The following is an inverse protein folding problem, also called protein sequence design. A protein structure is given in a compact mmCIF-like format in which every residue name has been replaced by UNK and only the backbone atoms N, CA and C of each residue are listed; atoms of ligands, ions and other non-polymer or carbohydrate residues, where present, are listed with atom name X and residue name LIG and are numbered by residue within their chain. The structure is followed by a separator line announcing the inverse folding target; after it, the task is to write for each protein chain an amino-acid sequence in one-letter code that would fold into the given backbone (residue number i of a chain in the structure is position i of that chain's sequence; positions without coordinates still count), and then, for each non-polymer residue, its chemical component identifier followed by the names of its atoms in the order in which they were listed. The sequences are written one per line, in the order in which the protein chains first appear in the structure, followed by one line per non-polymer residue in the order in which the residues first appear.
data_IF_888293598314
#
_entry.id   IF_888293598314
#
_cell.length_a   1.000
_cell.length_b   1.000
_cell.length_c   1.000
_cell.angle_alpha   90.00
_cell.angle_beta   90.00
_cell.angle_gamma   90.00
#
_symmetry.space_group_name_H-M   'P 1'
#
loop_
_entity.id
_entity.type
_entity.pdbx_description
1 polymer ?
#
# COMPACT_ATOMS: atom_id res chain seq x y z
N UNK A 1 -15.76 -16.30 19.29
CA UNK A 1 -15.92 -17.68 20.44
C UNK A 1 -16.84 -18.57 19.35
N UNK A 2 -16.58 -19.65 19.02
CA UNK A 2 -16.99 -21.06 18.91
C UNK A 2 -17.34 -22.02 20.38
N UNK A 3 -18.12 -22.65 19.68
CA UNK A 3 -19.05 -23.57 20.86
C UNK A 3 -18.09 -24.28 21.80
N UNK A 4 -16.96 -25.04 21.41
CA UNK A 4 -15.90 -25.03 21.78
C UNK A 4 -14.75 -24.63 22.67
N UNK A 5 -15.16 -23.46 22.65
CA UNK A 5 -14.50 -22.09 23.47
C UNK A 5 -13.01 -21.71 22.79
N UNK A 6 -13.11 -22.33 21.60
CA UNK A 6 -11.93 -21.74 20.68
C UNK A 6 -12.10 -20.06 20.46
N UNK A 7 -10.83 -19.49 20.20
CA UNK A 7 -11.29 -18.11 19.83
C UNK A 7 -10.00 -17.75 18.69
N UNK A 8 -10.61 -18.03 17.39
CA UNK A 8 -9.90 -18.02 16.33
C UNK A 8 -9.75 -16.52 16.01
N UNK A 9 -8.79 -15.98 15.55
CA UNK A 9 -8.75 -14.58 14.98
C UNK A 9 -9.70 -14.14 14.22
N UNK A 10 -9.94 -12.82 14.23
CA UNK A 10 -10.56 -11.69 13.25
C UNK A 10 -10.13 -10.95 12.79
N UNK A 11 -9.87 -10.43 11.81
CA UNK A 11 -8.92 -9.43 11.41
C UNK A 11 -10.14 -8.28 10.84
N UNK A 12 -10.64 -7.20 11.59
CA UNK A 12 -11.48 -6.19 11.49
C UNK A 12 -11.54 -5.36 10.38
N UNK A 13 -12.21 -5.18 9.00
CA UNK A 13 -12.11 -4.26 8.38
C UNK A 13 -11.96 -3.20 8.65
N UNK A 14 -11.26 -2.18 7.85
CA UNK A 14 -11.24 -1.00 7.59
C UNK A 14 -12.54 -0.24 7.46
N UNK A 15 -12.84 0.57 8.35
CA UNK A 15 -13.87 1.16 8.36
C UNK A 15 -15.39 1.00 8.70
N UNK A 16 -15.03 -0.55 9.22
CA UNK A 16 -16.19 -1.69 9.75
C UNK A 16 -17.03 -0.92 11.19
N UNK A 17 -17.98 -1.18 11.21
CA UNK A 17 -18.87 -0.77 12.43
C UNK A 17 -18.50 -1.37 13.39
N UNK A 18 -18.81 -1.43 14.74
CA UNK A 18 -18.16 -2.23 15.84
C UNK A 18 -19.28 -3.20 16.33
N UNK A 19 -19.00 -4.18 16.43
CA UNK A 19 -20.33 -5.02 17.26
C UNK A 19 -20.89 -4.16 18.61
N UNK A 20 -22.19 -4.52 18.72
CA UNK A 20 -22.55 -4.17 20.56
C UNK A 20 -21.09 -4.29 21.22
N UNK A 21 -21.97 -3.55 22.43
CA UNK A 21 -21.21 -4.03 23.18
C UNK A 21 -21.34 -5.21 23.97
N UNK A 22 -20.28 -5.80 24.27
CA UNK A 22 -20.47 -7.36 24.51
C UNK A 22 -20.39 -8.64 23.41
N UNK A 23 -20.09 -7.88 22.26
CA UNK A 23 -20.07 -9.08 20.91
C UNK A 23 -21.76 -8.91 20.42
N UNK A 24 -21.39 -9.70 19.09
CA UNK A 24 -22.75 -10.38 18.48
C UNK A 24 -22.86 -11.86 18.58
N UNK A 25 -23.79 -12.36 19.35
CA UNK A 25 -23.66 -13.92 19.39
C UNK A 25 -25.06 -14.01 18.24
N UNK A 26 -24.36 -14.80 17.79
CA UNK A 26 -25.92 -15.32 16.05
C UNK A 26 -25.34 -16.69 15.71
N UNK A 27 -26.54 -17.15 14.92
CA UNK A 27 -25.89 -18.11 13.76
C UNK A 27 -25.21 -17.98 13.02
N UNK A 28 -24.09 -18.26 12.42
CA UNK A 28 -23.64 -18.10 10.95
C UNK A 28 -24.58 -18.77 10.29
N UNK A 29 -24.57 -17.76 8.70
CA UNK A 29 -25.42 -18.32 7.57
C UNK A 29 -24.61 -18.26 6.48
N UNK A 30 -24.04 -18.89 5.53
CA UNK A 30 -23.56 -18.98 4.13
C UNK A 30 -24.89 -19.00 3.06
N UNK A 31 -24.93 -17.92 2.11
CA UNK A 31 -25.53 -17.92 0.65
C UNK A 31 -25.35 -19.42 0.04
N UNK A 32 -26.25 -19.91 -0.28
CA UNK A 32 -26.71 -20.87 -0.43
C UNK A 32 -26.12 -20.87 -2.47
N UNK A 33 -25.54 -22.33 -2.76
CA UNK A 33 -25.58 -22.72 -4.51
C UNK A 33 -24.40 -22.77 -4.23
N UNK A 34 -23.75 -22.18 -5.75
CA UNK A 34 -22.23 -22.24 -6.03
C UNK A 34 -21.18 -21.44 -5.57
N UNK A 35 -20.25 -21.68 -6.57
CA UNK A 35 -18.71 -20.95 -5.74
C UNK A 35 -19.56 -19.39 -5.61
N UNK A 36 -19.99 -18.61 -6.86
CA UNK A 36 -20.49 -17.04 -7.35
C UNK A 36 -21.28 -16.96 -6.14
N UNK A 37 -22.08 -17.23 -5.98
CA UNK A 37 -23.13 -16.80 -5.36
C UNK A 37 -22.61 -16.97 -3.54
N UNK A 38 -21.97 -17.91 -3.05
CA UNK A 38 -21.08 -17.98 -1.84
C UNK A 38 -20.64 -16.95 -1.81
N UNK A 39 -19.91 -15.82 -2.61
CA UNK A 39 -19.71 -14.64 -2.59
C UNK A 39 -20.12 -13.44 -1.88
N UNK A 40 -21.47 -13.60 -1.86
CA UNK A 40 -22.56 -12.72 -1.19
C UNK A 40 -22.68 -11.58 -2.11
N UNK A 41 -22.01 -11.34 -3.78
CA UNK A 41 -21.93 -10.38 -4.41
C UNK A 41 -23.15 -9.78 -5.22
N UNK A 42 -24.23 -10.51 -5.17
CA UNK A 42 -25.50 -9.62 -5.73
C UNK A 42 -26.46 -9.89 -5.16
N UNK A 43 -27.46 -9.21 -4.98
CA UNK A 43 -28.63 -9.06 -4.84
C UNK A 43 -29.21 -10.68 -4.77
N UNK A 44 -29.84 -11.65 -4.07
CA UNK A 44 -30.58 -12.72 -3.75
C UNK A 44 -29.74 -13.52 -4.16
N UNK A 45 -28.23 -13.58 -3.73
CA UNK A 45 -27.41 -14.41 -2.81
C UNK A 45 -28.04 -14.97 -1.87
N UNK A 46 -28.40 -14.52 -0.82
CA UNK A 46 -29.85 -14.91 0.44
C UNK A 46 -30.78 -15.23 -0.49
N UNK A 47 -31.11 -15.58 -1.54
CA UNK A 47 -33.04 -15.73 -1.42
C UNK A 47 -32.64 -17.68 -0.72
N UNK A 48 -33.99 -17.70 -0.05
CA UNK A 48 -34.00 -18.71 0.64
C UNK A 48 -33.21 -19.06 1.93
N UNK A 49 -32.70 -18.46 2.16
CA UNK A 49 -31.46 -18.20 3.58
C UNK A 49 -31.76 -17.06 4.26
N UNK A 50 -32.26 -17.79 5.69
CA UNK A 50 -32.74 -17.07 6.81
C UNK A 50 -31.37 -15.91 6.91
N UNK A 51 -31.11 -15.03 6.46
CA UNK A 51 -30.10 -14.25 6.82
C UNK A 51 -30.30 -13.26 8.07
N UNK A 52 -31.73 -12.71 8.30
CA UNK A 52 -32.19 -12.09 9.43
C UNK A 52 -31.97 -12.07 10.68
N UNK A 53 -30.48 -10.89 11.57
CA UNK A 53 -29.78 -11.15 12.59
C UNK A 53 -28.66 -12.31 12.61
N UNK A 54 -28.46 -12.72 11.47
CA UNK A 54 -27.06 -13.83 11.44
C UNK A 54 -25.67 -13.01 11.06
N UNK A 55 -25.04 -13.98 11.44
CA UNK A 55 -24.05 -13.37 10.66
C UNK A 55 -23.59 -14.14 9.28
N UNK A 56 -23.52 -13.40 8.43
CA UNK A 56 -23.39 -13.81 6.93
C UNK A 56 -22.06 -14.20 6.86
N UNK A 57 -21.62 -15.44 6.35
CA UNK A 57 -20.35 -16.10 6.15
C UNK A 57 -20.04 -16.11 4.80
N UNK A 58 -19.17 -15.02 4.23
CA UNK A 58 -19.07 -15.37 2.82
C UNK A 58 -17.61 -15.58 2.06
N UNK A 59 -17.52 -15.93 1.50
CA UNK A 59 -16.21 -15.94 0.57
C UNK A 59 -15.45 -15.02 -0.28
N UNK A 60 -14.00 -14.98 -0.04
CA UNK A 60 -13.31 -13.74 -0.48
C UNK A 60 -13.39 -14.21 -2.22
N UNK A 61 -13.43 -12.53 -2.45
CA UNK A 61 -13.60 -12.15 -3.92
C UNK A 61 -14.90 -12.07 -4.48
N UNK A 62 -15.14 -12.00 -6.10
CA UNK A 62 -16.01 -11.71 -7.00
C UNK A 62 -16.67 -10.07 -7.03
N UNK A 63 -16.38 -9.35 -5.41
CA UNK A 63 -16.66 -7.87 -5.39
C UNK A 63 -16.14 -7.52 -4.12
N UNK A 64 -16.54 -6.14 -4.11
CA UNK A 64 -15.57 -5.35 -2.94
C UNK A 64 -16.31 -5.57 -1.74
N UNK A 65 -15.92 -5.18 -0.67
CA UNK A 65 -16.60 -5.49 0.45
C UNK A 65 -17.20 -4.50 0.73
N UNK A 66 -17.56 -3.73 -0.04
CA UNK A 66 -18.99 -2.22 0.32
C UNK A 66 -20.11 -3.51 -0.24
N UNK A 67 -19.64 -4.09 -1.64
CA UNK A 67 -21.50 -4.98 -2.07
C UNK A 67 -21.18 -6.24 -1.37
N UNK A 68 -20.54 -6.56 -0.78
CA UNK A 68 -20.47 -7.70 0.39
C UNK A 68 -21.54 -7.64 1.63
N UNK A 69 -21.34 -5.90 2.32
CA UNK A 69 -21.74 -5.82 3.47
C UNK A 69 -23.23 -5.25 2.55
N UNK A 70 -23.42 -4.57 2.16
CA UNK A 70 -24.76 -3.99 1.34
C UNK A 70 -25.77 -4.99 1.02
N UNK A 71 -25.37 -6.23 0.56
CA UNK A 71 -25.85 -7.01 0.10
C UNK A 71 -26.69 -7.90 1.02
N UNK A 72 -25.55 -8.51 2.01
CA UNK A 72 -26.31 -9.03 3.51
C UNK A 72 -26.59 -8.49 4.32
N UNK A 73 -26.76 -6.83 4.85
CA UNK A 73 -27.04 -5.90 5.69
C UNK A 73 -28.84 -5.72 4.58
N UNK A 74 -29.16 -5.96 3.56
CA UNK A 74 -30.18 -5.88 2.49
C UNK A 74 -31.13 -7.16 3.00
N UNK A 75 -30.32 -8.49 3.19
CA UNK A 75 -30.88 -9.85 3.36
C UNK A 75 -31.10 -9.55 4.91
N UNK A 76 -30.72 -8.61 5.89
CA UNK A 76 -30.85 -8.81 7.09
C UNK A 76 -29.92 -9.17 8.24
N UNK A 77 -28.49 -9.19 7.60
CA UNK A 77 -27.70 -9.67 8.39
C UNK A 77 -27.41 -8.93 9.19
N UNK A 78 -26.75 -9.28 10.71
CA UNK A 78 -26.31 -8.58 11.80
C UNK A 78 -24.82 -8.08 11.75
N UNK A 79 -24.24 -9.01 11.29
CA UNK A 79 -22.44 -8.92 10.91
C UNK A 79 -21.92 -9.92 9.33
N UNK A 80 -21.24 -9.45 9.01
CA UNK A 80 -20.51 -10.15 7.78
C UNK A 80 -18.73 -10.74 8.11
N UNK A 81 -18.87 -12.16 8.11
CA UNK A 81 -17.47 -12.58 7.78
C UNK A 81 -16.98 -12.73 6.82
N UNK A 82 -15.42 -12.91 6.15
CA UNK A 82 -15.37 -12.69 4.85
C UNK A 82 -14.28 -13.64 4.82
N UNK A 83 -14.38 -15.10 4.91
CA UNK A 83 -13.24 -15.97 4.52
C UNK A 83 -12.47 -15.97 3.79
N UNK A 84 -11.20 -15.97 3.40
CA UNK A 84 -10.13 -15.99 2.81
C UNK A 84 -9.91 -17.23 1.79
N UNK A 85 -9.63 -17.04 0.70
CA UNK A 85 -9.62 -18.10 -0.51
C UNK A 85 -8.58 -18.92 -0.15
N UNK A 86 -7.69 -18.47 -0.15
CA UNK A 86 -5.93 -18.99 -0.22
C UNK A 86 -5.89 -18.52 1.54
N UNK A 87 -4.12 -19.08 1.61
CA UNK A 87 -3.13 -19.13 2.83
C UNK A 87 -3.63 -17.52 3.77
N UNK A 88 -3.10 -17.33 4.63
CA UNK A 88 -3.12 -16.44 5.64
C UNK A 88 -4.42 -15.67 6.13
N UNK A 89 -3.74 -14.42 6.58
CA UNK A 89 -5.08 -13.71 7.21
C UNK A 89 -5.96 -12.76 6.32
N UNK A 90 -6.79 -12.45 6.52
CA UNK A 90 -7.48 -11.40 5.29
C UNK A 90 -7.76 -9.99 6.02
N UNK A 91 -7.03 -9.15 5.66
CA UNK A 91 -6.50 -7.51 5.60
C UNK A 91 -8.32 -7.28 4.78
N UNK A 92 -9.12 -6.28 5.16
CA UNK A 92 -9.68 -6.02 3.97
C UNK A 92 -10.37 -4.28 4.33
N UNK A 93 -11.04 -3.50 3.45
CA UNK A 93 -11.34 -2.43 3.82
C UNK A 93 -12.45 -1.77 3.49
N UNK A 94 -13.48 -0.86 3.67
CA UNK A 94 -14.56 -0.79 3.18
C UNK A 94 -14.31 0.85 2.31
N UNK A 95 -14.49 0.79 1.08
CA UNK A 95 -14.34 2.43 0.23
C UNK A 95 -14.99 3.13 0.85
N UNK A 96 -15.97 3.48 1.45
CA UNK A 96 -16.70 4.50 1.89
C UNK A 96 -17.24 4.32 3.52
N UNK A 97 -16.50 4.68 4.64
CA UNK A 97 -17.02 4.58 5.47
C UNK A 97 -18.73 5.30 5.72
N UNK A 98 -19.36 6.30 5.11
CA UNK A 98 -20.13 6.70 5.27
C UNK A 98 -21.45 5.15 4.68
N UNK A 99 -21.07 4.53 4.05
CA UNK A 99 -21.84 3.13 3.35
C UNK A 99 -21.98 2.48 4.28
N UNK A 100 -21.08 2.17 5.43
CA UNK A 100 -21.04 1.04 6.34
C UNK A 100 -22.49 0.91 6.91
N UNK A 101 -22.65 -0.39 6.98
CA UNK A 101 -24.22 -0.50 7.76
C UNK A 101 -24.35 -1.49 8.61
N UNK A 102 -23.45 -2.84 8.65
CA UNK A 102 -22.95 -3.82 9.48
C UNK A 102 -21.62 -4.02 9.69
N UNK A 103 -21.28 -4.85 11.07
CA UNK A 103 -19.75 -4.87 11.22
C UNK A 103 -19.56 -6.24 9.93
N UNK A 104 -17.66 -5.86 9.76
CA UNK A 104 -17.69 -6.56 8.78
C UNK A 104 -16.15 -6.91 9.03
N UNK A 105 -15.69 -8.10 8.48
CA UNK A 105 -14.35 -8.79 8.98
C UNK A 105 -13.89 -10.06 8.15
N UNK A 106 -12.71 -9.70 8.47
CA UNK A 106 -12.08 -11.30 6.93
C UNK A 106 -11.54 -12.26 8.04
N UNK A 107 -11.47 -13.74 7.96
CA UNK A 107 -11.03 -14.67 8.78
C UNK A 107 -10.44 -15.55 7.44
N UNK A 108 -9.11 -16.20 7.90
CA UNK A 108 -8.72 -17.26 7.74
C UNK A 108 -9.48 -18.30 7.04
N UNK A 109 -9.12 -19.10 5.66
CA UNK A 109 -9.56 -19.89 5.16
C UNK A 109 -10.23 -21.02 6.39
N UNK A 110 -9.21 -21.49 6.66
CA UNK A 110 -9.34 -22.72 8.22
C UNK A 110 -10.62 -22.21 8.70
N UNK A 111 -10.22 -20.39 9.88
CA UNK A 111 -11.83 -20.30 10.65
C UNK A 111 -12.72 -20.24 9.63
N UNK A 112 -12.93 -19.92 8.25
CA UNK A 112 -13.81 -20.20 7.73
C UNK A 112 -14.56 -21.38 7.65
N UNK A 113 -14.18 -22.26 7.50
CA UNK A 113 -14.81 -23.72 7.47
C UNK A 113 -14.95 -23.94 8.53
N UNK A 114 -14.26 -23.49 9.76
CA UNK A 114 -15.08 -23.92 11.21
C UNK A 114 -16.64 -23.03 11.09
N UNK A 115 -16.47 -21.88 11.06
CA UNK A 115 -17.87 -21.44 11.06
C UNK A 115 -19.13 -21.61 10.16
N UNK A 116 -18.36 -22.11 8.78
CA UNK A 116 -19.29 -23.02 8.03
C UNK A 116 -19.99 -24.35 8.72
N UNK A 117 -19.25 -25.24 9.15
CA UNK A 117 -19.30 -26.24 10.16
C UNK A 117 -20.30 -25.90 11.44
N UNK A 118 -20.36 -24.70 12.16
CA UNK A 118 -20.81 -24.15 12.92
C UNK A 118 -22.63 -24.11 12.10
N UNK A 119 -22.86 -23.30 11.42
CA UNK A 119 -23.62 -23.05 10.72
C UNK A 119 -24.19 -24.00 10.11
N UNK A 120 -23.71 -25.00 9.12
CA UNK A 120 -24.64 -26.50 9.17
C UNK A 120 -25.07 -27.38 10.30
N UNK A 121 -24.70 -27.42 11.25
CA UNK A 121 -24.84 -27.87 13.04
C UNK A 121 -26.10 -26.93 13.49
N UNK A 122 -26.33 -25.73 13.07
CA UNK A 122 -26.98 -25.04 13.74
C UNK A 122 -26.52 -24.28 14.78
N UNK A 123 -25.80 -23.85 15.15
CA UNK A 123 -25.01 -23.24 16.30
C UNK A 123 -24.74 -22.00 16.18
N UNK A 124 -24.96 -21.19 17.34
CA UNK A 124 -24.52 -19.72 17.42
C UNK A 124 -22.78 -19.83 18.12
N UNK A 125 -22.35 -18.85 17.26
CA UNK A 125 -21.24 -18.26 17.64
C UNK A 125 -20.80 -16.81 18.12
N UNK A 126 -20.09 -16.60 18.60
CA UNK A 126 -19.92 -15.13 19.41
C UNK A 126 -18.66 -14.52 18.31
N UNK A 127 -19.12 -13.17 17.98
CA UNK A 127 -18.28 -12.38 17.49
C UNK A 127 -18.09 -11.14 17.80
N UNK A 128 -17.20 -10.95 18.14
CA UNK A 128 -16.74 -9.09 18.93
C UNK A 128 -15.50 -8.12 17.42
N UNK A 129 -16.15 -7.41 17.35
CA UNK A 129 -15.30 -6.86 16.06
C UNK A 129 -15.26 -5.45 16.93
N UNK A 130 -14.30 -5.01 16.93
CA UNK A 130 -14.18 -3.26 17.34
C UNK A 130 -13.41 -2.61 16.87
N UNK A 131 -13.88 -1.42 16.23
CA UNK A 131 -13.19 -0.11 15.56
C UNK A 131 -13.72 0.83 16.31
N UNK A 132 -12.45 1.91 15.59
CA UNK A 132 -13.22 3.51 15.82
C UNK A 132 -12.70 3.72 14.40
N UNK A 133 -13.92 4.57 14.10
CA UNK A 133 -13.70 5.37 12.81
C UNK A 133 -14.03 6.71 13.37
N UNK A 134 -12.92 7.44 12.85
CA UNK A 134 -12.58 9.21 13.56
C UNK A 134 -12.63 9.47 12.08
N UNK A 135 -13.53 11.12 12.19
CA UNK A 135 -13.38 12.14 11.26
C UNK A 135 -11.82 12.17 11.47
N UNK A 136 -10.72 12.59 10.70
CA UNK A 136 -9.12 13.30 11.44
C UNK A 136 -8.39 14.15 9.75
N UNK A 137 -8.00 15.63 10.42
CA UNK A 137 -6.99 16.15 8.86
C UNK A 137 -5.63 15.17 9.46
N UNK A 138 -4.65 15.55 8.35
CA UNK A 138 -3.48 15.42 8.29
C UNK A 138 -2.93 16.21 6.89
N UNK A 139 -1.94 16.43 7.11
CA UNK A 139 -0.77 17.54 6.22
C UNK A 139 -0.15 16.62 5.37
N UNK A 140 0.19 17.50 3.98
CA UNK A 140 1.66 17.24 3.70
C UNK A 140 2.31 18.07 3.93
N UNK A 141 3.81 17.50 3.79
CA UNK A 141 4.83 18.98 3.83
C UNK A 141 5.62 18.37 2.49
N UNK A 142 5.35 19.87 1.97
CA UNK A 142 6.16 20.12 0.32
C UNK A 142 6.90 21.04 0.36
N UNK A 143 7.96 20.81 0.08
CA UNK A 143 9.28 21.64 0.12
C UNK A 143 9.54 21.76 -1.46
N UNK A 144 10.17 22.91 -1.72
CA UNK A 144 9.97 23.37 -3.43
C UNK A 144 11.58 24.05 -3.63
N UNK A 145 12.13 23.44 -4.66
CA UNK A 145 13.43 24.13 -4.79
C UNK A 145 13.39 25.52 -5.08
N UNK A 146 14.65 26.49 -4.38
CA UNK A 146 14.41 27.60 -4.46
C UNK A 146 14.16 28.85 -5.86
N UNK A 147 14.51 27.63 -6.82
CA UNK A 147 14.47 27.75 -8.33
C UNK A 147 14.03 26.72 -9.07
N UNK A 148 14.74 26.76 -10.42
CA UNK A 148 14.33 25.97 -11.48
C UNK A 148 12.98 26.51 -12.33
N UNK A 149 12.92 25.48 -13.87
CA UNK A 149 11.79 26.15 -14.37
C UNK A 149 10.81 25.17 -13.91
N UNK A 150 9.96 25.94 -14.11
CA UNK A 150 8.32 25.61 -13.61
C UNK A 150 7.52 24.23 -14.93
N UNK A 151 8.18 24.46 -15.81
CA UNK A 151 7.54 24.06 -16.73
C UNK A 151 8.30 22.49 -16.87
N UNK A 152 8.63 22.16 -16.25
CA UNK A 152 9.85 20.63 -15.96
C UNK A 152 9.70 20.53 -14.37
N UNK A 153 8.91 20.48 -13.71
CA UNK A 153 8.68 19.58 -12.46
C UNK A 153 9.00 17.99 -12.23
N UNK A 154 9.92 18.08 -11.26
CA UNK A 154 10.68 16.85 -10.60
C UNK A 154 9.83 16.59 -9.29
N UNK A 155 8.97 16.16 -8.53
CA UNK A 155 8.42 15.14 -7.58
C UNK A 155 9.20 14.05 -7.45
N UNK A 156 9.52 14.20 -6.08
CA UNK A 156 9.91 12.93 -5.23
C UNK A 156 9.00 13.12 -3.93
N UNK A 157 8.66 12.00 -3.21
CA UNK A 157 8.11 11.95 -1.94
C UNK A 157 8.57 10.33 -1.29
N UNK A 158 8.21 10.27 -0.06
CA UNK A 158 7.71 9.25 0.88
C UNK A 158 6.84 9.96 1.63
N UNK A 159 6.04 9.00 2.23
CA UNK A 159 5.55 8.91 3.72
C UNK A 159 5.76 9.62 5.47
N UNK A 160 5.04 10.21 5.99
CA UNK A 160 5.41 11.00 6.88
C UNK A 160 5.05 10.11 8.65
N UNK A 161 3.60 9.40 8.09
CA UNK A 161 2.55 8.81 8.92
C UNK A 161 3.28 7.28 8.64
N UNK A 162 2.81 6.86 9.73
CA UNK A 162 2.77 5.18 10.42
C UNK A 162 1.41 4.62 10.55
N UNK A 163 1.40 3.07 10.77
CA UNK A 163 0.64 2.40 11.42
C UNK A 163 0.23 3.03 12.92
N UNK A 164 -0.55 2.93 13.83
CA UNK A 164 -0.60 2.49 15.09
C UNK A 164 0.09 1.98 16.10
N UNK A 165 0.22 0.65 15.67
CA UNK A 165 1.15 -0.25 15.91
C UNK A 165 2.57 -0.46 16.31
N UNK A 166 2.90 0.41 14.86
CA UNK A 166 4.12 0.73 15.05
C UNK A 166 4.90 2.07 14.96
N UNK A 167 6.22 2.41 15.49
CA UNK A 167 6.72 3.96 15.24
C UNK A 167 7.21 4.04 14.13
N UNK A 168 7.19 3.06 13.07
CA UNK A 168 7.29 3.81 11.44
C UNK A 168 8.78 3.94 11.47
N UNK A 169 9.99 3.69 11.30
CA UNK A 169 11.23 3.98 11.46
C UNK A 169 11.86 3.54 10.14
N UNK A 170 11.20 2.13 9.68
CA UNK A 170 11.59 1.79 8.39
C UNK A 170 10.12 2.24 7.61
N UNK A 171 9.35 1.84 7.93
CA UNK A 171 8.11 2.14 7.52
C UNK A 171 7.33 3.49 7.97
N UNK A 172 7.80 5.09 7.31
CA UNK A 172 8.42 5.04 6.22
C UNK A 172 9.83 6.67 6.33
N UNK A 173 10.13 6.27 8.18
CA UNK A 173 10.85 7.46 8.28
C UNK A 173 12.31 7.44 7.64
N UNK A 174 13.13 6.45 7.70
CA UNK A 174 14.31 6.18 6.82
C UNK A 174 14.14 6.70 5.27
N UNK A 175 12.84 6.82 4.75
CA UNK A 175 12.76 7.41 3.46
C UNK A 175 12.74 8.52 3.29
N UNK A 176 11.87 8.91 4.40
CA UNK A 176 11.58 10.52 4.73
C UNK A 176 12.68 11.57 5.03
N UNK A 177 13.39 10.61 6.09
CA UNK A 177 15.15 11.41 6.20
C UNK A 177 15.76 11.72 5.00
N UNK A 178 16.06 10.71 4.06
CA UNK A 178 16.96 10.49 2.91
C UNK A 178 16.11 11.09 1.87
N UNK A 179 14.59 11.69 1.61
CA UNK A 179 13.83 12.79 0.88
C UNK A 179 14.72 13.94 1.64
N UNK A 180 14.50 14.25 2.68
CA UNK A 180 15.01 15.45 3.41
C UNK A 180 16.52 16.17 3.02
N UNK A 181 17.59 14.84 3.15
CA UNK A 181 18.54 15.23 2.66
C UNK A 181 18.76 15.36 1.33
N UNK A 182 17.94 14.96 0.48
CA UNK A 182 18.35 15.30 -1.29
C UNK A 182 17.44 17.11 -1.38
N UNK A 183 16.16 17.20 -0.49
CA UNK A 183 15.47 18.52 -0.12
C UNK A 183 16.72 19.55 0.01
N UNK A 184 17.64 18.75 1.07
CA UNK A 184 18.46 19.87 1.58
C UNK A 184 19.41 20.11 0.52
N UNK A 185 20.02 19.04 0.40
CA UNK A 185 21.15 19.33 -0.80
C UNK A 185 20.60 20.31 -2.24
N UNK A 186 19.68 20.37 -2.51
CA UNK A 186 18.79 21.34 -3.69
C UNK A 186 18.92 22.51 -2.56
N UNK A 187 18.38 22.81 -1.87
CA UNK A 187 18.32 24.36 -1.37
C UNK A 187 19.82 24.73 -1.15
N UNK A 188 21.10 24.08 -1.04
CA UNK A 188 22.51 24.65 -1.68
C UNK A 188 22.90 25.31 -2.65
N UNK A 189 22.10 24.89 -3.80
CA UNK A 189 23.00 24.92 -5.51
C UNK A 189 22.11 24.75 -6.27
N UNK A 190 20.83 24.09 -6.31
CA UNK A 190 20.14 24.08 -7.53
C UNK A 190 19.06 25.07 -7.74
N UNK A 191 18.88 25.16 -8.87
CA UNK A 191 17.82 25.88 -9.61
C UNK A 191 18.49 27.39 -9.73
N UNK A 192 20.16 27.59 -9.63
CA UNK A 192 20.92 28.91 -10.01
C UNK A 192 20.72 28.62 -11.48
N UNK A 193 20.39 27.93 -12.30
CA UNK A 193 20.51 27.92 -13.62
C UNK A 193 19.19 28.06 -14.20
N UNK A 194 18.75 28.97 -15.05
CA UNK A 194 17.33 28.67 -15.79
C UNK A 194 16.70 27.29 -16.74
N UNK A 195 18.00 26.29 -16.85
CA UNK A 195 17.55 25.51 -17.49
C UNK A 195 17.30 24.01 -16.53
N UNK A 196 17.66 24.71 -15.26
CA UNK A 196 17.14 23.48 -14.10
C UNK A 196 15.86 23.01 -13.72
N UNK A 197 15.65 22.01 -13.70
CA UNK A 197 14.04 21.52 -13.43
C UNK A 197 13.74 21.57 -11.76
N UNK A 198 12.44 22.27 -11.69
CA UNK A 198 11.95 22.31 -11.00
C UNK A 198 11.94 21.21 -9.79
N UNK A 199 11.88 21.05 -8.68
CA UNK A 199 12.19 20.07 -7.72
C UNK A 199 11.44 20.42 -6.72
N UNK A 200 10.42 19.24 -6.60
CA UNK A 200 9.12 19.24 -5.39
C UNK A 200 9.24 18.31 -4.56
N UNK A 201 9.64 17.93 -3.36
CA UNK A 201 9.48 17.07 -2.32
C UNK A 201 8.57 17.10 -1.36
N UNK A 202 7.91 16.39 -1.40
CA UNK A 202 6.36 15.79 -1.11
C UNK A 202 6.38 14.64 0.13
N UNK A 203 6.36 15.33 1.48
CA UNK A 203 6.27 14.08 2.33
C UNK A 203 4.53 13.52 3.17
N UNK A 204 4.80 12.71 2.51
CA UNK A 204 3.12 12.35 2.75
C UNK A 204 2.39 12.18 4.09
N UNK A 205 1.17 12.79 3.90
CA UNK A 205 0.12 12.16 5.46
C UNK A 205 -0.49 10.79 5.01
N UNK A 206 -0.94 10.11 5.80
CA UNK A 206 -2.01 9.37 5.93
C UNK A 206 -2.15 8.17 4.90
N UNK A 207 -0.87 8.00 4.32
CA UNK A 207 -0.50 6.34 3.00
C UNK A 207 -1.12 5.55 3.62
N UNK A 208 -0.89 5.10 5.09
CA UNK A 208 -0.77 4.08 5.69
C UNK A 208 -2.91 4.17 5.79
N UNK A 209 -3.06 4.96 5.33
CA UNK A 209 -4.94 5.06 5.40
C UNK A 209 -5.59 5.29 3.87
N UNK A 210 -4.33 4.83 2.94
CA UNK A 210 -5.19 4.40 1.91
C UNK A 210 -4.48 5.48 0.80
N UNK A 211 -3.43 5.83 0.96
CA UNK A 211 -2.50 6.92 -0.19
C UNK A 211 -3.34 8.08 0.14
N UNK A 212 -3.74 8.61 1.24
CA UNK A 212 -4.66 10.00 0.68
C UNK A 212 -3.68 11.05 0.52
N UNK A 213 -2.77 10.82 1.09
CA UNK A 213 -2.33 12.65 0.96
C UNK A 213 -1.00 12.38 -0.28
N UNK A 214 -1.12 11.78 -0.77
CA UNK A 214 -0.27 11.44 -2.54
C UNK A 214 -1.13 11.98 -2.85
N UNK A 215 -2.68 10.95 -3.02
CA UNK A 215 -3.76 11.04 -3.71
C UNK A 215 -4.09 13.02 -3.62
N UNK A 216 -4.36 13.24 -2.56
CA UNK A 216 -5.21 14.79 -2.33
C UNK A 216 -3.92 15.61 -3.32
N UNK A 217 -2.38 15.63 -3.09
CA UNK A 217 -2.15 16.18 -3.80
C UNK A 217 -2.06 16.28 -5.51
N UNK A 218 -2.24 14.86 -5.94
CA UNK A 218 -2.27 14.63 -7.61
C UNK A 218 -3.57 15.55 -8.11
N UNK A 219 -4.99 15.02 -6.92
CA UNK A 219 -6.17 15.69 -7.28
C UNK A 219 -6.41 17.36 -7.00
N UNK A 220 -5.28 17.81 -6.39
CA UNK A 220 -5.39 19.26 -6.09
C UNK A 220 -4.72 20.44 -7.21
N UNK A 221 -3.95 18.81 -7.89
CA UNK A 221 -2.80 19.86 -9.02
C UNK A 221 -4.23 20.26 -10.59
N UNK A 222 -4.07 21.21 -11.14
CA UNK A 222 -4.80 21.49 -11.73
C UNK A 222 -3.95 21.36 -13.45
N UNK A 223 -4.62 21.17 -14.20
CA UNK A 223 -4.66 20.39 -15.29
C UNK A 223 -2.78 20.95 -15.91
N UNK A 224 -2.42 22.00 -16.03
CA UNK A 224 -1.58 22.43 -16.49
C UNK A 224 -0.08 22.21 -15.66
N UNK A 225 -0.49 22.25 -14.22
CA UNK A 225 0.30 21.80 -13.34
C UNK A 225 0.87 20.16 -13.44
N UNK A 226 -0.37 19.74 -13.55
CA UNK A 226 -0.12 18.12 -14.13
C UNK A 226 0.54 17.63 -15.19
N UNK A 227 0.60 18.53 -16.26
CA UNK A 227 1.48 18.73 -17.76
C UNK A 227 2.30 19.36 -16.92
N UNK A 228 3.42 20.33 -16.41
CA UNK A 228 4.12 20.58 -15.85
C UNK A 228 4.84 19.35 -15.06
N UNK A 229 4.23 18.39 -14.34
CA UNK A 229 4.54 17.54 -13.85
C UNK A 229 5.39 16.33 -14.70
N UNK A 230 6.50 16.24 -14.80
CA UNK A 230 7.28 15.53 -15.61
C UNK A 230 7.42 13.93 -15.18
N UNK A 231 7.63 13.70 -13.55
CA UNK A 231 8.04 12.54 -13.14
C UNK A 231 7.88 12.25 -11.90
N UNK A 232 7.70 11.22 -11.12
CA UNK A 232 7.28 10.89 -9.85
C UNK A 232 9.12 10.27 -9.79
N UNK A 233 9.46 10.18 -8.53
CA UNK A 233 10.29 9.56 -7.86
C UNK A 233 9.75 9.35 -6.08
N UNK A 234 9.16 7.53 -6.36
CA UNK A 234 9.07 7.25 -4.83
C UNK A 234 10.01 6.44 -4.44
N UNK A 235 9.86 6.63 -2.85
CA UNK A 235 10.54 6.11 -2.13
C UNK A 235 9.87 5.66 -0.84
N UNK A 236 10.54 4.02 -0.86
CA UNK A 236 9.79 3.13 -0.06
C UNK A 236 10.34 2.01 1.02
N UNK A 237 10.33 2.33 2.26
CA UNK A 237 10.93 1.33 2.76
C UNK A 237 12.51 0.73 2.81
N UNK A 238 13.13 1.73 2.84
CA UNK A 238 14.91 1.83 2.07
C UNK A 238 15.92 0.93 2.99
N UNK A 239 15.08 0.54 4.49
CA UNK A 239 15.85 0.71 5.07
C UNK A 239 15.73 -1.00 5.63
N UNK A 240 15.25 -1.69 5.13
CA UNK A 240 14.53 -3.28 5.64
C UNK A 240 16.09 -3.83 6.09
N UNK A 241 15.62 -4.64 7.06
CA UNK A 241 17.34 -5.16 8.06
C UNK A 241 17.57 -6.41 6.95
N UNK A 242 16.61 -7.30 6.60
CA UNK A 242 16.96 -8.35 5.42
C UNK A 242 16.62 -7.61 4.23
N UNK A 243 17.50 -6.42 3.68
CA UNK A 243 16.70 -6.09 2.63
C UNK A 243 16.54 -6.54 0.94
N UNK A 244 15.97 -6.22 0.27
CA UNK A 244 16.30 -6.14 -1.22
C UNK A 244 16.48 -5.34 -1.88
N UNK A 245 17.00 -4.90 -3.10
CA UNK A 245 17.56 -3.42 -3.86
C UNK A 245 16.69 -4.04 -4.98
N UNK A 246 15.37 -2.95 -5.20
CA UNK A 246 14.07 -2.98 -5.89
C UNK A 246 14.36 -1.82 -6.47
N UNK A 247 14.06 -1.58 -8.09
CA UNK A 247 13.60 -0.70 -8.77
C UNK A 247 11.93 -0.75 -8.77
N UNK A 248 10.90 0.36 -9.23
CA UNK A 248 9.26 -0.03 -9.29
C UNK A 248 9.41 -0.30 -10.90
N UNK A 249 8.89 -1.56 -11.10
CA UNK A 249 8.43 -2.37 -12.32
C UNK A 249 7.50 -1.36 -13.15
N UNK A 250 8.65 -1.00 -13.93
CA UNK A 250 7.97 -0.12 -15.34
C UNK A 250 7.23 -1.02 -16.23
N UNK A 251 7.13 -2.19 -16.18
CA UNK A 251 6.95 -3.22 -16.98
C UNK A 251 5.24 -4.34 -16.76
N UNK A 252 5.50 -3.50 -15.44
CA UNK A 252 4.00 -4.36 -14.97
C UNK A 252 2.48 -3.60 -14.82
N UNK A 253 1.73 -4.16 -14.68
CA UNK A 253 -0.02 -3.19 -14.79
C UNK A 253 0.21 -3.69 -13.23
N UNK A 254 -0.13 -2.27 -12.40
CA UNK A 254 -0.84 -1.79 -11.25
C UNK A 254 -2.20 -2.90 -10.82
N UNK A 255 -1.71 -3.71 -10.04
CA UNK A 255 -3.49 -4.51 -9.55
C UNK A 255 -4.46 -3.64 -9.04
N UNK A 256 -4.19 -2.41 -8.66
CA UNK A 256 -5.20 -1.41 -7.79
C UNK A 256 -6.03 -0.73 -8.76
N UNK A 257 -5.19 0.18 -9.38
CA UNK A 257 -5.53 0.61 -10.59
C UNK A 257 -5.75 0.38 -11.74
N UNK A 258 -5.37 -0.95 -12.16
CA UNK A 258 -5.08 -1.45 -13.69
C UNK A 258 -4.03 -0.28 -14.79
N UNK A 259 -4.19 -0.23 -14.43
CA UNK A 259 -2.86 0.79 -15.21
C UNK A 259 -1.82 -0.03 -15.28
N UNK A 260 -1.19 0.75 -16.90
CA UNK A 260 0.32 0.75 -16.19
C UNK A 260 1.07 1.69 -16.82
N UNK A 261 2.54 1.80 -16.31
CA UNK A 261 3.46 2.94 -15.91
C UNK A 261 3.56 3.73 -17.24
N UNK A 262 3.29 5.09 -17.05
CA UNK A 262 2.78 5.81 -17.94
C UNK A 262 4.72 6.13 -18.94
N UNK A 263 4.70 6.39 -20.19
CA UNK A 263 5.80 6.41 -21.11
C UNK A 263 6.93 7.52 -20.23
N UNK A 264 8.38 6.54 -20.43
CA UNK A 264 8.98 7.25 -19.71
C UNK A 264 10.10 6.81 -18.15
N UNK A 265 8.64 5.88 -17.44
CA UNK A 265 8.58 5.25 -16.63
C UNK A 265 9.95 4.13 -16.81
N UNK A 266 10.06 3.06 -17.80
CA UNK A 266 11.19 2.24 -17.88
C UNK A 266 12.24 3.42 -17.68
N UNK A 267 12.88 4.54 -18.32
CA UNK A 267 13.92 5.16 -18.52
C UNK A 267 14.35 5.61 -17.05
N UNK A 268 12.99 5.89 -16.15
CA UNK A 268 13.35 6.24 -15.15
C UNK A 268 13.75 4.87 -13.99
N UNK A 269 13.73 3.36 -14.33
CA UNK A 269 13.69 2.34 -13.98
C UNK A 269 14.84 1.73 -14.18
N UNK A 270 15.57 2.10 -15.42
CA UNK A 270 16.84 2.03 -15.97
C UNK A 270 17.78 3.14 -15.41
N UNK A 271 17.57 3.76 -15.39
CA UNK A 271 18.62 4.95 -14.46
C UNK A 271 18.40 4.70 -12.89
N UNK A 272 17.71 4.30 -12.25
CA UNK A 272 18.11 3.36 -10.51
C UNK A 272 19.08 2.48 -10.87
N UNK A 273 18.28 1.97 -11.63
CA UNK A 273 18.78 0.45 -12.14
C UNK A 273 20.75 0.62 -12.56
N UNK A 274 21.27 1.09 -13.42
CA UNK A 274 21.90 2.02 -13.65
C UNK A 274 22.69 2.49 -12.78
N UNK A 275 22.36 3.10 -11.59
CA UNK A 275 22.65 4.04 -10.00
C UNK A 275 23.33 2.79 -8.89
N UNK A 276 22.50 1.55 -8.67
CA UNK A 276 22.76 0.52 -8.46
C UNK A 276 24.18 -0.21 -8.61
N UNK A 277 24.03 -0.13 -9.90
CA UNK A 277 25.45 -1.14 -10.66
C UNK A 277 26.59 -0.19 -10.43
N UNK A 278 26.34 1.13 -10.61
CA UNK A 278 27.02 2.14 -10.46
C UNK A 278 28.16 1.88 -9.01
N UNK A 279 27.34 1.22 -8.04
CA UNK A 279 27.54 1.18 -6.46
C UNK A 279 28.50 -0.19 -6.79
N UNK A 280 28.52 -1.66 -7.22
CA UNK A 280 28.41 -2.65 -7.78
C UNK A 280 27.62 -3.56 -7.50
N UNK A 281 25.98 -2.76 -6.62
CA UNK A 281 25.35 -3.87 -6.63
C UNK A 281 24.03 -4.31 -8.33
N UNK A 282 23.52 -5.19 -7.90
CA UNK A 282 22.36 -5.30 -9.02
C UNK A 282 21.24 -4.99 -8.26
N UNK A 283 19.90 -4.11 -8.70
CA UNK A 283 18.81 -4.20 -8.55
C UNK A 283 17.64 -5.17 -9.42
N UNK A 284 17.31 -5.40 -8.63
CA UNK A 284 15.53 -6.23 -9.79
C UNK A 284 14.10 -5.19 -9.97
N UNK A 285 13.71 -5.94 -10.85
CA UNK A 285 12.29 -5.07 -10.45
C UNK A 285 11.40 -5.24 -9.30
N UNK A 286 10.84 -4.65 -8.62
CA UNK A 286 9.95 -4.71 -7.19
C UNK A 286 8.55 -4.70 -7.55
N UNK A 287 8.13 -5.08 -6.65
CA UNK A 287 6.42 -4.92 -7.05
C UNK A 287 5.66 -3.78 -7.13
N UNK A 288 5.13 -3.56 -8.27
CA UNK A 288 3.84 -2.24 -8.48
C UNK A 288 2.70 -2.80 -7.85
N UNK A 289 2.08 -3.21 -6.69
CA UNK A 289 1.20 -3.85 -6.10
C UNK A 289 0.20 -2.76 -5.37
N UNK A 290 -0.12 -1.31 -5.72
CA UNK A 290 -0.74 -0.68 -5.66
C UNK A 290 -1.05 -0.33 -4.06
N UNK A 291 0.81 -0.22 -3.28
CA UNK A 291 0.48 -0.03 -1.87
C UNK A 291 1.69 0.83 -1.51
N UNK A 292 1.82 2.20 -1.85
CA UNK A 292 2.63 2.94 -1.88
C UNK A 292 2.06 4.26 -3.47
N UNK A 293 2.72 5.37 -2.78
CA UNK A 293 2.48 6.86 -3.17
C UNK A 293 2.75 7.16 -4.75
N UNK A 294 3.21 6.23 -4.98
CA UNK A 294 3.41 6.47 -6.61
C UNK A 294 1.97 6.35 -7.20
N UNK A 295 1.46 5.09 -6.56
CA UNK A 295 -0.16 5.03 -7.35
C UNK A 295 -0.96 6.10 -8.01
N UNK A 296 -1.14 7.55 -6.94
CA UNK A 296 -1.73 8.27 -7.13
C UNK A 296 -1.14 9.17 -8.70
N UNK A 297 0.30 9.11 -8.62
CA UNK A 297 0.75 10.09 -9.76
C UNK A 297 1.10 8.99 -11.10
N UNK A 298 0.85 7.82 -10.82
CA UNK A 298 0.30 6.61 -12.07
C UNK A 298 -0.94 6.66 -12.64
N UNK A 299 -1.94 6.78 -11.56
CA UNK A 299 -3.17 7.22 -12.23
C UNK A 299 -3.51 8.36 -12.28
N UNK A 300 -2.62 9.11 -12.58
CA UNK A 300 -2.83 10.68 -13.45
C UNK A 300 -1.95 10.64 -14.53
N UNK A 301 -1.20 9.67 -14.73
CA UNK A 301 -0.63 9.14 -16.40
C UNK A 301 0.59 10.03 -16.38
N UNK A 302 1.23 10.47 -15.30
CA UNK A 302 2.56 10.52 -14.80
C UNK A 302 3.77 9.88 -15.00
N UNK A 303 4.88 9.90 -15.24
CA UNK A 303 6.03 8.67 -15.37
C UNK A 303 6.35 8.70 -14.13
N UNK A 304 6.12 7.67 -13.33
CA UNK A 304 6.80 6.90 -12.06
C UNK A 304 7.75 5.83 -12.16
N UNK A 305 8.72 6.50 -10.79
CA UNK A 305 9.66 4.95 -10.53
C UNK A 305 10.00 5.43 -9.60
N UNK A 306 10.88 4.40 -8.36
CA UNK A 306 11.38 4.31 -7.48
C UNK A 306 12.24 3.66 -6.81
N UNK A 307 12.56 3.01 -5.20
CA UNK A 307 13.29 2.05 -4.86
C UNK A 307 12.48 1.95 -3.74
N UNK A 308 12.76 0.53 -3.35
CA UNK A 308 11.88 -0.01 -2.64
C UNK A 308 13.16 -1.16 -1.76
N UNK A 309 12.90 -1.19 -0.70
CA UNK A 309 13.99 -2.63 -0.14
C UNK A 309 13.09 -3.42 0.67
N UNK A 310 11.88 -3.90 0.41
CA UNK A 310 11.11 -5.04 0.78
C UNK A 310 10.22 -4.57 2.21
N UNK A 311 9.11 -5.36 2.67
CA UNK A 311 8.19 -5.65 3.66
C UNK A 311 8.14 -6.91 4.34
N UNK A 312 6.94 -7.27 4.13
CA UNK A 312 6.38 -9.03 4.91
C UNK A 312 6.73 -9.86 3.80
N UNK A 313 7.45 -9.97 2.82
CA UNK A 313 7.16 -10.49 1.70
C UNK A 313 8.63 -11.63 2.24
N UNK A 314 8.77 -12.91 2.21
CA UNK A 314 9.90 -13.76 1.95
C UNK A 314 10.98 -13.38 0.85
N UNK A 315 12.17 -13.24 1.30
CA UNK A 315 13.28 -13.47 0.50
C UNK A 315 13.54 -14.57 -0.01
N UNK A 316 13.84 -14.37 -1.65
CA UNK A 316 14.24 -16.10 -2.11
C UNK A 316 15.40 -16.28 -1.90
N UNK A 317 16.25 -17.80 -2.57
CA UNK A 317 17.32 -18.16 -1.98
C UNK A 317 17.81 -16.93 -3.52
N UNK A 318 17.76 -17.01 -4.48
CA UNK A 318 18.21 -16.25 -5.66
C UNK A 318 18.51 -14.59 -5.13
N UNK A 319 17.70 -14.17 -4.36
CA UNK A 319 17.75 -12.46 -3.67
C UNK A 319 18.63 -12.79 -2.73
N UNK A 320 18.85 -13.81 -1.92
CA UNK A 320 19.54 -14.10 -0.73
C UNK A 320 21.29 -13.82 -1.40
N UNK A 321 21.34 -14.98 -2.65
CA UNK A 321 22.38 -14.97 -3.16
C UNK A 321 22.86 -13.72 -4.12
N UNK A 322 21.81 -12.44 -4.18
CA UNK A 322 22.46 -11.30 -5.01
C UNK A 322 22.98 -10.51 -4.23
N UNK A 323 21.91 -10.60 -2.87
CA UNK A 323 22.41 -9.33 -1.80
C UNK A 323 22.79 -9.97 -0.40
N UNK A 324 22.85 -11.29 -0.18
CA UNK A 324 23.20 -11.56 0.88
C UNK A 324 21.94 -11.67 1.79
N UNK A 325 21.80 -11.61 3.43
CA UNK A 325 21.02 -11.78 4.15
C UNK A 325 20.15 -13.23 4.02
N UNK A 326 18.86 -13.44 4.63
CA UNK A 326 18.37 -14.66 4.90
C UNK A 326 17.53 -15.15 3.91
N UNK A 327 17.20 -15.94 3.37
CA UNK A 327 16.60 -16.83 2.21
C UNK A 327 15.02 -17.30 3.07
N UNK A 328 14.03 -16.90 2.75
CA UNK A 328 12.57 -17.62 3.07
C UNK A 328 12.32 -16.57 4.81
N UNK A 329 12.74 -15.54 4.75
CA UNK A 329 12.66 -14.93 6.15
C UNK A 329 12.04 -13.25 5.04
N UNK A 330 11.35 -12.63 5.92
CA UNK A 330 11.17 -11.05 5.84
C UNK A 330 12.25 -10.29 5.30
N UNK A 331 11.54 -9.67 4.21
CA UNK A 331 12.41 -8.22 3.72
C UNK A 331 12.37 -7.59 5.35
N UNK A 332 11.85 -7.28 6.12
CA UNK A 332 11.71 -6.56 7.11
C UNK A 332 10.04 -7.24 8.07
N UNK A 333 11.04 -8.27 9.43
CA UNK A 333 10.35 -8.45 10.25
C UNK A 333 9.35 -7.72 11.01
N UNK A 334 9.87 -6.37 10.95
CA UNK A 334 8.94 -5.74 12.10
C UNK A 334 7.94 -4.56 11.40
N UNK A 335 7.91 -5.27 9.79
CA UNK A 335 7.00 -4.12 9.19
C UNK A 335 5.47 -3.97 10.45
N UNK A 336 4.74 -3.22 10.49
CA UNK A 336 3.66 -2.60 10.71
C UNK A 336 3.69 -3.09 12.49
N UNK A 337 4.47 -3.22 12.71
CA UNK A 337 4.79 -3.76 14.63
C UNK A 337 5.62 -2.70 15.28
N UNK A 338 5.10 -2.84 16.47
CA UNK A 338 5.88 -2.08 17.52
C UNK A 338 7.62 -1.96 17.58
N UNK A 339 7.87 -2.91 17.09
CA UNK A 339 9.74 -3.61 16.71
C UNK A 339 10.38 -2.36 15.56
N UNK A 340 9.78 -2.12 14.79
CA UNK A 340 10.37 -1.29 13.71
C UNK A 340 10.50 0.39 14.30
N UNK A 341 12.01 0.37 14.47
CA UNK A 341 12.54 1.25 15.83
C UNK A 341 14.00 1.28 15.11
N UNK A 342 14.41 2.39 15.21
CA UNK A 342 16.24 3.06 14.97
C UNK A 342 17.04 1.31 15.18
N UNK A 343 16.97 0.61 16.03
CA UNK A 343 17.83 -0.25 16.09
C UNK A 343 17.45 -1.05 14.92
N UNK A 344 16.77 -1.52 14.45
CA UNK A 344 16.36 -2.47 13.30
C UNK A 344 16.40 -2.13 12.01
N UNK A 345 16.70 -0.88 11.76
CA UNK A 345 17.25 -0.48 9.96
C UNK A 345 18.17 -0.72 10.17
N UNK A 346 18.54 -1.06 8.33
CA UNK A 346 19.74 -1.44 7.79
C UNK A 346 20.50 0.01 7.43
N UNK A 347 21.24 0.35 7.90
CA UNK A 347 22.05 1.76 7.73
C UNK A 347 22.61 0.92 5.87
N UNK A 348 23.12 0.27 5.70
CA UNK A 348 23.44 0.00 4.82
C UNK A 348 22.56 -0.38 3.50
N UNK A 349 21.48 -0.50 3.83
CA UNK A 349 20.43 -0.69 2.73
C UNK A 349 19.69 1.30 2.29
N UNK A 350 19.84 1.57 3.79
CA UNK A 350 19.13 2.96 3.50
C UNK A 350 20.87 4.02 2.63
N UNK A 351 21.92 3.59 3.10
CA UNK A 351 22.73 3.90 2.06
C UNK A 351 23.01 3.66 0.26
N UNK A 352 22.78 2.28 0.17
CA UNK A 352 22.71 2.29 -1.40
C UNK A 352 21.51 2.57 -1.74
N UNK A 353 20.47 2.41 -1.21
CA UNK A 353 19.24 3.47 -1.95
C UNK A 353 19.07 4.95 -1.92
N UNK A 354 19.45 4.73 -0.92
CA UNK A 354 19.53 6.98 -1.03
C UNK A 354 20.91 7.40 -2.06
N UNK A 355 21.42 6.88 -2.02
CA UNK A 355 22.53 6.77 -3.49
C UNK A 355 22.20 6.90 -4.46
N UNK A 356 21.11 5.71 -4.73
CA UNK A 356 20.98 5.50 -6.22
C UNK A 356 19.70 6.67 -6.61
N UNK A 357 19.03 7.04 -5.15
CA UNK A 357 17.93 7.70 -5.36
C UNK A 357 19.02 9.51 -5.74
N UNK A 358 19.72 9.49 -4.42
CA UNK A 358 20.00 11.27 -5.48
C UNK A 358 20.85 11.18 -6.61
N UNK A 359 21.90 10.10 -7.41
CA UNK A 359 21.74 9.85 -8.54
C UNK A 359 21.13 10.07 -9.26
N UNK A 360 19.78 9.10 -9.54
CA UNK A 360 18.55 9.68 -10.33
C UNK A 360 18.13 10.83 -10.23
N UNK A 361 17.96 11.37 -8.99
CA UNK A 361 17.34 12.88 -8.34
C UNK A 361 18.14 14.06 -9.11
N UNK A 362 19.58 14.14 -9.06
CA UNK A 362 20.44 14.82 -10.02
C UNK A 362 20.63 14.62 -11.21
N UNK A 363 20.25 13.71 -11.82
CA UNK A 363 20.12 13.40 -12.88
C UNK A 363 18.96 13.79 -13.81
N UNK A 364 17.91 14.11 -13.09
CA UNK A 364 16.54 14.48 -13.62
C UNK A 364 16.68 15.89 -12.92
N UNK A 365 17.28 16.77 -12.20
CA UNK A 365 17.61 17.84 -11.94
C UNK A 365 17.96 19.04 -12.56
N UNK A 366 18.59 18.36 -14.20
CA UNK A 366 19.21 19.08 -14.85
C UNK A 366 18.49 18.53 -16.55
N UNK A 367 18.16 17.44 -16.73
CA UNK A 367 17.65 16.61 -17.84
C UNK A 367 16.52 16.06 -17.72
N UNK A 368 15.99 16.21 -19.12
CA UNK A 368 14.34 15.49 -19.20
C UNK A 368 14.39 14.37 -19.30
N UNK A 369 13.31 13.91 -19.78
CA UNK A 369 12.79 12.69 -19.72
C UNK A 369 12.49 12.70 -21.44
N UNK A 370 13.69 11.73 -21.78
CA UNK A 370 13.41 10.99 -23.21
C UNK A 370 15.03 11.94 -24.05
N UNK A 371 15.51 13.13 -23.20
CA UNK A 371 16.56 13.56 -23.66
C UNK A 371 17.83 12.37 -23.57
N UNK A 372 17.93 11.48 -24.28
CA UNK A 372 19.12 10.23 -24.10
C UNK A 372 20.23 11.19 -24.25
N UNK A 373 21.41 10.74 -23.91
CA UNK A 373 22.62 10.39 -23.86
C UNK A 373 23.23 10.69 -25.09
N UNK A 374 23.13 11.89 -25.92
CA UNK A 374 23.88 12.20 -27.08
C UNK A 374 24.42 13.55 -26.65
N UNK A 375 25.89 13.13 -26.53
CA UNK A 375 26.96 14.11 -26.36
C UNK A 375 26.91 15.44 -26.77
N UNK A 376 26.22 16.29 -26.35
CA UNK A 376 26.92 17.88 -27.02
C UNK A 376 28.16 17.89 -27.06
N UNK A 377 28.49 18.08 -28.01
CA UNK A 377 29.92 18.11 -28.74
C UNK A 377 30.20 19.78 -28.39
#
# INVERSE_FOLDING_TARGET
MLQDGSTPGVVVSGYSPSTPQGGLTARPVTPGGDAERRQGCRPGAYDGVPATGRIALVDAGGCSMDDKQRVAAGAGAAAVLVANTGPGEMHTWLADPAAARIPIGGVTQETGRLLAAEAQAGRTVQVTLRSLTERRTTENLIAVSPGGNPEHTVVSGAHLDSVPEGPGINDNGVAAAVLLEGALAAAKGHGTRPEDNRLVFGFWGAEEFGLLGSQHYVDTLSAEERKRTKLYLNLEMIGSPNYGLFTLDSGATDPVTGQRPAPGSAEIERKLTEAFAAQGRKSLPGPADGRSDYVAFLGAGIPTGGVYGGSFEAKTAEQAALWGGAAGRPYDPCYHLTCDRTAQYSREAATLHGQAFQTVLTHYSRHRLGEGSTPRG
#
